data_IF_490340924005
#
_entry.id   IF_490340924005
#
_cell.length_a   1.000
_cell.length_b   1.000
_cell.length_c   1.000
_cell.angle_alpha   90.00
_cell.angle_beta   90.00
_cell.angle_gamma   90.00
#
_symmetry.space_group_name_H-M   'P 1'
#
loop_
_entity.id
_entity.type
_entity.pdbx_description
1 polymer ?
#
# COMPACT_ATOMS: atom_id res chain seq x y z
N UNK A 1 -3.87 2.28 31.69
CA UNK A 1 -4.80 2.84 30.62
C UNK A 1 -5.79 1.60 30.36
N UNK A 2 -5.52 0.57 31.31
CA UNK A 2 -6.46 -0.44 31.50
C UNK A 2 -7.92 -0.46 32.13
N UNK A 3 -7.48 0.74 33.05
CA UNK A 3 -8.31 1.37 34.09
C UNK A 3 -9.92 2.11 32.87
N UNK A 4 -9.36 2.55 31.89
CA UNK A 4 -9.95 3.19 30.97
C UNK A 4 -10.66 2.58 29.84
N UNK A 5 -10.17 0.64 29.73
CA UNK A 5 -10.82 0.04 29.00
C UNK A 5 -9.56 -0.68 27.94
N UNK A 6 -10.38 -1.29 27.07
CA UNK A 6 -9.26 -1.85 26.05
C UNK A 6 -9.41 -0.45 24.76
N UNK A 7 -8.55 -0.58 24.02
CA UNK A 7 -8.22 -0.41 22.66
C UNK A 7 -7.75 -1.31 21.40
N UNK A 8 -8.43 -1.77 20.68
CA UNK A 8 -8.39 -2.73 19.80
C UNK A 8 -8.20 -2.14 18.27
N UNK A 9 -7.11 -2.37 17.79
CA UNK A 9 -6.99 -1.97 15.89
C UNK A 9 -7.27 -3.45 15.32
N UNK A 10 -8.34 -2.99 14.70
CA UNK A 10 -8.52 -4.14 13.38
C UNK A 10 -8.03 -4.55 12.58
N UNK A 11 -7.52 -5.49 11.74
CA UNK A 11 -6.92 -5.66 10.31
C UNK A 11 -7.43 -4.91 9.33
N UNK A 12 -8.43 -4.26 9.33
CA UNK A 12 -9.16 -3.53 8.20
C UNK A 12 -8.22 -1.99 8.54
N UNK A 13 -8.28 -1.20 9.70
CA UNK A 13 -7.50 0.13 9.87
C UNK A 13 -6.10 -0.50 9.47
N UNK A 14 -5.34 -1.21 9.95
CA UNK A 14 -3.70 -1.70 9.59
C UNK A 14 -3.92 -1.95 7.80
N UNK A 15 -4.78 -2.45 7.18
CA UNK A 15 -4.77 -2.72 5.83
C UNK A 15 -5.18 -1.60 4.95
N UNK A 16 -6.15 -0.63 5.49
CA UNK A 16 -6.15 0.71 4.84
C UNK A 16 -5.44 1.93 5.09
N UNK A 17 -4.30 1.48 6.15
CA UNK A 17 -3.27 2.69 5.96
C UNK A 17 -2.29 2.08 5.12
N UNK A 18 -1.61 0.92 5.09
CA UNK A 18 -1.00 0.54 4.22
C UNK A 18 -1.14 0.00 2.99
N UNK A 19 -2.41 0.82 2.83
CA UNK A 19 -3.16 0.85 1.24
C UNK A 19 -2.96 2.01 0.75
N UNK A 20 -3.07 2.78 1.57
CA UNK A 20 -3.04 4.48 1.37
C UNK A 20 -1.84 5.03 1.32
N UNK A 21 -1.14 4.55 2.05
CA UNK A 21 0.96 4.95 1.93
C UNK A 21 1.22 4.25 0.30
N UNK A 22 1.19 2.98 0.23
CA UNK A 22 1.03 2.42 -0.73
C UNK A 22 0.76 3.19 -2.05
N UNK A 23 -0.43 3.95 -2.25
CA UNK A 23 -1.11 4.23 -3.46
C UNK A 23 -0.08 5.91 -3.64
N UNK A 24 0.62 6.17 -2.67
CA UNK A 24 0.84 7.59 -2.87
C UNK A 24 2.75 7.54 -3.15
N UNK A 25 2.80 6.46 -3.28
CA UNK A 25 4.15 5.88 -3.51
C UNK A 25 4.62 5.97 -4.75
N UNK A 26 5.54 7.04 -5.36
CA UNK A 26 5.86 7.06 -6.93
C UNK A 26 6.22 5.81 -7.18
N UNK A 27 6.20 4.81 -8.87
CA UNK A 27 6.53 3.71 -9.15
C UNK A 27 5.84 2.48 -8.52
N UNK A 28 4.33 2.90 -7.74
CA UNK A 28 3.66 2.12 -7.51
C UNK A 28 2.48 2.55 -8.58
N UNK A 29 1.97 1.74 -9.26
CA UNK A 29 0.71 1.22 -9.69
C UNK A 29 -0.34 1.19 -9.52
N UNK A 30 -0.43 -0.05 -8.51
CA UNK A 30 -1.53 -0.17 -7.82
C UNK A 30 -1.15 -1.83 -6.92
N UNK A 31 -1.61 -2.04 -6.00
CA UNK A 31 -2.00 -3.56 -5.45
C UNK A 31 -2.45 -4.22 -6.55
N UNK A 32 -2.32 -5.86 -6.08
CA UNK A 32 -2.48 -6.77 -7.32
C UNK A 32 -4.14 -6.79 -7.17
N UNK A 33 -4.78 -6.92 -7.97
CA UNK A 33 -6.15 -6.65 -8.11
C UNK A 33 -6.62 -5.68 -7.69
N UNK A 34 -5.99 -4.45 -7.01
CA UNK A 34 -6.67 -3.26 -6.58
C UNK A 34 -7.06 -2.12 -7.56
N UNK A 35 -7.04 -1.26 -6.85
CA UNK A 35 -7.95 -0.23 -7.92
C UNK A 35 -6.82 1.03 -8.17
N UNK A 36 -7.10 1.74 -9.03
CA UNK A 36 -6.76 3.07 -9.07
C UNK A 36 -7.22 4.10 -7.57
N UNK A 37 -6.50 5.07 -7.44
CA UNK A 37 -6.14 5.95 -6.25
C UNK A 37 -7.58 5.44 -5.52
N UNK A 38 -7.97 6.28 -6.50
CA UNK A 38 -9.76 6.93 -6.58
C UNK A 38 -10.76 5.66 -5.95
N UNK A 39 -10.52 4.94 -6.62
CA UNK A 39 -11.24 3.70 -6.43
C UNK A 39 -10.92 2.94 -4.92
N UNK A 40 -9.38 3.24 -4.62
CA UNK A 40 -9.10 2.45 -3.53
C UNK A 40 -10.45 2.56 -2.46
N UNK A 41 -10.76 4.10 -2.77
CA UNK A 41 -11.70 4.43 -1.27
C UNK A 41 -12.40 3.64 -0.97
N UNK A 42 -13.31 3.46 -2.55
CA UNK A 42 -14.51 2.75 -2.50
C UNK A 42 -14.32 1.42 -2.75
N UNK A 43 -12.70 0.84 -2.90
CA UNK A 43 -12.34 -0.75 -2.20
C UNK A 43 -12.92 -0.84 -1.25
N UNK A 44 -12.45 -0.61 -0.31
CA UNK A 44 -12.50 -0.40 1.42
C UNK A 44 -13.93 -0.04 1.66
N UNK A 45 -14.59 0.64 0.85
CA UNK A 45 -15.93 0.83 1.66
C UNK A 45 -17.03 0.04 1.17
N UNK A 46 -16.52 -0.97 0.49
CA UNK A 46 -17.21 -2.12 -0.03
C UNK A 46 -16.81 -3.23 0.13
N UNK A 47 -15.46 -3.65 0.78
CA UNK A 47 -14.70 -4.70 0.38
C UNK A 47 -14.19 -4.56 2.01
N UNK A 48 -14.02 -5.93 2.77
CA UNK A 48 -13.50 -5.96 4.08
C UNK A 48 -11.62 -6.26 4.00
N UNK A 49 -11.16 -5.84 4.64
CA UNK A 49 -9.77 -5.93 4.65
C UNK A 49 -9.41 -7.40 4.55
N UNK A 50 -7.90 -7.24 4.20
CA UNK A 50 -7.35 -8.72 3.54
C UNK A 50 -8.03 -9.29 2.21
N UNK A 51 -8.27 -7.99 1.36
CA UNK A 51 -8.88 -8.35 0.02
C UNK A 51 -7.84 -8.36 -0.64
N UNK A 52 -7.79 -8.27 -2.25
CA UNK A 52 -6.87 -8.23 -2.79
C UNK A 52 -5.79 -7.11 -2.89
N UNK A 53 -4.74 -7.87 -3.26
CA UNK A 53 -3.10 -7.37 -3.26
C UNK A 53 -2.61 -6.96 -1.49
N UNK A 54 -3.34 -7.07 -0.90
CA UNK A 54 -2.80 -6.77 0.80
C UNK A 54 -3.18 -8.39 1.85
N UNK A 55 -2.62 -8.52 2.78
CA UNK A 55 -2.71 -9.18 3.49
C UNK A 55 -2.06 -8.78 5.15
N UNK A 56 -2.90 -9.10 6.17
CA UNK A 56 -2.38 -8.26 7.29
C UNK A 56 -3.27 -9.49 8.60
N UNK A 57 -1.81 -9.38 9.25
CA UNK A 57 -2.09 -9.74 10.52
C UNK A 57 -1.97 -9.10 11.40
N UNK A 58 -2.57 -8.72 12.67
CA UNK A 58 -2.71 -8.07 13.67
C UNK A 58 -2.74 -8.38 15.12
N UNK A 59 -1.89 -8.84 15.78
CA UNK A 59 -1.77 -9.14 17.25
C UNK A 59 -2.26 -8.52 18.23
N UNK A 60 -1.88 -8.62 19.51
CA UNK A 60 -2.34 -7.10 20.66
C UNK A 60 -1.26 -6.02 20.54
N UNK A 61 -0.03 -6.43 19.90
CA UNK A 61 0.82 -5.09 20.19
C UNK A 61 1.19 -5.13 18.91
N UNK A 62 1.47 -6.36 17.73
CA UNK A 62 2.27 -6.19 16.49
C UNK A 62 1.60 -6.47 15.71
N UNK A 63 2.14 -6.78 14.44
CA UNK A 63 1.32 -7.08 13.10
C UNK A 63 2.71 -7.57 12.14
N UNK A 64 1.91 -7.97 11.05
CA UNK A 64 2.75 -8.35 9.93
C UNK A 64 1.74 -8.23 8.78
N UNK A 65 2.49 -7.64 7.41
CA UNK A 65 1.77 -6.92 6.22
C UNK A 65 2.56 -7.86 5.24
N UNK A 66 1.89 -8.25 4.27
CA UNK A 66 2.33 -8.60 2.92
C UNK A 66 1.54 -7.60 1.86
N UNK A 67 2.50 -7.12 1.26
CA UNK A 67 1.52 -6.30 -0.17
C UNK A 67 2.10 -6.94 -1.33
N UNK A 68 1.19 -6.94 -2.48
CA UNK A 68 1.30 -7.60 -3.26
C UNK A 68 1.37 -6.60 -4.47
N UNK A 69 1.99 -6.16 -5.11
CA UNK A 69 2.33 -4.69 -5.69
C UNK A 69 2.36 -4.91 -7.14
N UNK A 70 1.81 -4.14 -8.00
CA UNK A 70 1.87 -3.45 -9.61
C UNK A 70 3.10 -2.75 -9.36
N UNK A 71 4.39 -2.32 -10.25
CA UNK A 71 4.95 -1.28 -10.38
C UNK A 71 4.61 -1.16 -11.69
N UNK A 72 5.46 0.50 -11.70
CA UNK A 72 5.66 0.64 -12.28
C UNK A 72 7.18 1.01 -13.23
N UNK A 73 7.20 0.55 -14.67
CA UNK A 73 8.93 0.67 -15.59
C UNK A 73 9.44 1.83 -15.15
N UNK A 74 10.53 1.84 -15.02
CA UNK A 74 11.26 3.23 -14.81
C UNK A 74 11.84 3.04 -13.43
N UNK A 75 11.39 2.48 -12.29
CA UNK A 75 12.04 2.35 -11.23
C UNK A 75 12.86 1.27 -10.46
N UNK A 76 13.82 1.50 -9.54
CA UNK A 76 14.59 0.43 -9.11
C UNK A 76 14.20 -0.56 -8.19
N UNK A 77 13.24 -1.64 -8.53
CA UNK A 77 12.36 -2.22 -7.59
C UNK A 77 13.24 -2.20 -6.56
N UNK A 78 14.06 -2.43 -6.09
CA UNK A 78 14.99 -3.26 -4.69
C UNK A 78 14.74 -1.59 -3.94
N UNK A 79 15.08 -0.93 -4.50
CA UNK A 79 14.99 0.52 -3.85
C UNK A 79 13.59 1.25 -3.57
N UNK A 80 12.86 0.32 -4.54
CA UNK A 80 11.12 0.91 -4.52
C UNK A 80 10.63 0.68 -3.41
N UNK A 81 10.84 -0.74 -2.82
CA UNK A 81 10.25 -2.40 -2.03
C UNK A 81 11.13 -1.34 -0.69
N UNK A 82 11.92 -0.91 -0.94
CA UNK A 82 12.76 -0.32 0.23
C UNK A 82 11.85 0.77 1.12
N UNK A 83 11.37 1.70 0.07
CA UNK A 83 10.47 3.15 0.12
C UNK A 83 9.23 2.23 0.49
N UNK A 84 8.87 1.20 0.39
CA UNK A 84 7.38 1.31 0.26
C UNK A 84 7.30 0.33 1.91
N UNK A 85 8.71 -0.69 2.26
CA UNK A 85 8.73 -0.88 3.58
C UNK A 85 8.47 0.03 4.35
N UNK A 86 9.74 1.44 4.62
CA UNK A 86 9.65 2.22 5.13
C UNK A 86 8.61 2.96 5.69
N UNK A 87 8.30 3.70 4.36
CA UNK A 87 6.99 4.73 5.01
C UNK A 87 5.54 3.52 5.35
N UNK A 88 5.22 1.92 4.98
CA UNK A 88 4.67 1.58 6.24
C UNK A 88 4.64 1.44 7.25
N UNK A 89 5.72 0.95 7.69
CA UNK A 89 5.86 0.88 8.97
C UNK A 89 5.78 1.95 9.30
N UNK A 90 6.67 3.09 9.22
CA UNK A 90 6.36 4.66 10.03
C UNK A 90 4.97 5.14 10.19
N UNK A 91 4.16 4.79 8.82
CA UNK A 91 2.72 5.32 8.96
C UNK A 91 1.78 4.41 10.03
N UNK A 92 1.98 3.33 9.97
CA UNK A 92 1.21 2.38 10.95
C UNK A 92 2.08 2.50 12.46
N UNK A 93 3.11 2.37 12.47
CA UNK A 93 4.01 2.64 13.94
C UNK A 93 3.29 4.13 14.40
N UNK A 94 2.94 5.19 13.75
CA UNK A 94 2.84 6.28 13.93
C UNK A 94 0.87 6.43 14.52
N UNK A 95 0.24 6.06 13.86
CA UNK A 95 -1.20 6.21 13.97
C UNK A 95 -1.52 4.89 14.79
N UNK A 96 -1.18 3.49 14.76
CA UNK A 96 -1.98 2.76 15.71
C UNK A 96 -0.93 2.29 17.22
N UNK A 97 0.47 2.36 16.93
CA UNK A 97 1.34 2.26 18.19
C UNK A 97 1.33 0.86 18.42
N UNK A 98 1.08 0.11 16.94
CA UNK A 98 1.60 -1.11 17.11
C UNK A 98 3.20 -1.50 16.75
N UNK A 99 3.41 -2.65 16.80
CA UNK A 99 4.86 -2.48 16.49
C UNK A 99 4.64 -3.65 15.05
N UNK A 100 5.64 -2.87 14.12
CA UNK A 100 5.83 -3.69 12.60
C UNK A 100 6.31 -4.78 12.54
N UNK A 101 6.21 -6.32 12.94
CA UNK A 101 7.52 -7.03 12.64
C UNK A 101 7.84 -7.17 11.56
N UNK A 102 7.12 -7.69 10.33
CA UNK A 102 7.60 -6.96 8.88
C UNK A 102 6.87 -6.98 8.22
N UNK A 103 7.14 -6.21 7.09
CA UNK A 103 6.37 -5.81 5.72
C UNK A 103 7.08 -6.45 4.32
N UNK A 104 6.63 -7.49 4.29
CA UNK A 104 6.69 -8.30 2.77
C UNK A 104 6.37 -7.29 1.53
N UNK A 105 7.12 -7.20 0.67
CA UNK A 105 6.85 -6.91 -0.79
C UNK A 105 6.66 -7.64 -1.73
N UNK A 106 5.75 -8.07 -2.60
CA UNK A 106 5.83 -8.67 -3.39
C UNK A 106 5.27 -7.92 -4.73
N UNK A 107 6.89 -7.76 -5.65
CA UNK A 107 6.63 -7.34 -6.84
C UNK A 107 6.12 -7.73 -8.09
N UNK A 108 4.79 -8.23 -8.36
CA UNK A 108 4.46 -9.26 -9.24
C UNK A 108 3.86 -9.16 -10.66
N UNK A 109 3.81 -7.77 -11.29
CA UNK A 109 3.67 -6.99 -12.19
C UNK A 109 4.45 -5.95 -12.13
N UNK A 110 4.75 -5.54 -14.17
CA UNK A 110 5.56 -4.04 -14.07
C UNK A 110 4.19 -3.61 -15.38
N UNK A 111 4.32 -2.58 -15.08
CA UNK A 111 3.20 -1.84 -16.27
C UNK A 111 4.02 -0.22 -16.46
N UNK A 112 3.32 0.33 -17.70
CA UNK A 112 4.34 1.17 -18.01
C UNK A 112 4.05 2.96 -17.10
N UNK A 113 4.64 3.36 -17.11
CA UNK A 113 4.34 4.51 -16.00
C UNK A 113 3.37 5.45 -16.72
N UNK A 114 1.72 5.54 -16.19
CA UNK A 114 1.04 6.04 -16.74
C UNK A 114 1.01 7.76 -17.05
N UNK A 115 2.26 8.60 -16.11
CA UNK A 115 2.55 9.78 -15.95
C UNK A 115 3.57 9.78 -17.50
N UNK A 116 4.19 9.11 -17.91
CA UNK A 116 5.38 9.17 -18.76
C UNK A 116 4.34 8.48 -19.94
N UNK A 117 3.55 7.94 -19.99
CA UNK A 117 2.45 7.47 -21.44
C UNK A 117 1.54 8.94 -21.79
N UNK A 118 1.58 9.66 -20.64
CA UNK A 118 0.81 10.76 -20.71
C UNK A 118 1.48 11.59 -21.38
N UNK A 119 2.94 11.79 -20.75
CA UNK A 119 3.67 12.75 -21.76
C UNK A 119 4.17 12.60 -22.93
N UNK A 120 4.26 10.98 -23.20
CA UNK A 120 5.16 10.44 -24.41
C UNK A 120 3.44 10.66 -25.60
N UNK A 121 2.67 10.66 -25.25
CA UNK A 121 1.30 11.10 -26.23
C UNK A 121 1.25 12.42 -26.64
N UNK A 122 1.59 13.52 -25.68
CA UNK A 122 1.58 14.59 -25.84
C UNK A 122 2.76 14.86 -26.32
N UNK A 123 3.46 14.30 -26.41
CA UNK A 123 5.01 14.75 -27.47
C UNK A 123 4.39 14.37 -29.29
N UNK A 124 3.71 13.07 -28.98
CA UNK A 124 3.87 12.46 -30.13
C UNK A 124 2.47 13.39 -30.82
N UNK A 125 1.38 13.88 -30.02
CA UNK A 125 0.71 14.80 -30.33
C UNK A 125 1.59 16.01 -31.16
N UNK A 126 2.21 16.64 -30.73
CA UNK A 126 2.87 17.79 -31.01
C UNK A 126 3.20 17.45 -32.39
N UNK A 127 3.97 16.21 -32.62
CA UNK A 127 4.89 16.07 -33.91
C UNK A 127 3.76 16.27 -34.73
#
# INVERSE_FOLDING_TARGET
MKELGNVNISQEVVATIAELVVSEIEGVSSLVGGKSKNEIIKFFQSVSAGGKGIDVEVGETECTIDLYIVAKMGYQLPALAGEIQTKVVKAITETTGLKVQEVNVYIQKIVEDDKKNEVAVAEQTEE
#
